data_IF_807338651521
#
_entry.id   IF_807338651521
#
_cell.length_a   1.000
_cell.length_b   1.000
_cell.length_c   1.000
_cell.angle_alpha   90.00
_cell.angle_beta   90.00
_cell.angle_gamma   90.00
#
_symmetry.space_group_name_H-M   'P 1'
#
loop_
_entity.id
_entity.type
_entity.pdbx_description
1 polymer ?
#
# COMPACT_ATOMS: atom_id res chain seq x y z
N UNK A 1 -12.83 10.15 7.64
CA UNK A 1 -11.58 9.97 6.84
C UNK A 1 -11.63 8.07 6.48
N UNK A 2 -10.64 8.42 5.78
CA UNK A 2 -10.35 6.82 5.05
C UNK A 2 -8.49 6.36 4.53
N UNK A 3 -7.79 5.37 5.24
CA UNK A 3 -6.75 5.50 5.09
C UNK A 3 -6.55 3.68 4.12
N UNK A 4 -6.52 3.84 2.37
CA UNK A 4 -6.38 2.95 1.88
C UNK A 4 -5.15 1.89 2.12
N UNK A 5 -4.13 2.59 2.61
CA UNK A 5 -2.70 2.18 3.06
C UNK A 5 -2.11 1.87 4.13
N UNK A 6 -2.03 1.17 5.59
CA UNK A 6 -1.13 1.50 6.63
C UNK A 6 -0.50 -0.06 7.16
N UNK A 7 0.35 -0.08 8.26
CA UNK A 7 0.54 -0.89 8.33
C UNK A 7 0.57 -1.17 10.36
N UNK A 8 -0.21 -1.97 10.47
CA UNK A 8 -0.38 -1.79 12.17
C UNK A 8 0.50 -2.38 12.95
N UNK A 9 1.46 -3.59 12.08
CA UNK A 9 2.92 -3.88 12.86
C UNK A 9 3.84 -3.19 12.99
N UNK A 10 3.65 -2.02 12.32
CA UNK A 10 4.86 -0.75 12.51
C UNK A 10 4.60 0.57 13.47
N UNK A 11 5.37 1.09 13.56
CA UNK A 11 5.23 2.25 14.29
C UNK A 11 5.78 3.79 13.98
N UNK A 12 6.13 3.62 12.94
CA UNK A 12 6.43 4.83 12.01
C UNK A 12 8.12 5.61 12.83
N UNK A 13 9.12 4.47 13.04
CA UNK A 13 10.11 4.90 13.67
C UNK A 13 11.06 3.67 13.49
N UNK A 14 11.34 2.59 14.40
CA UNK A 14 11.84 1.43 14.29
C UNK A 14 11.56 0.31 14.27
N UNK A 15 11.31 -0.49 12.45
CA UNK A 15 10.53 -1.73 12.00
C UNK A 15 10.53 -2.98 12.96
N UNK A 16 12.30 -3.13 13.38
CA UNK A 16 12.52 -4.80 13.60
C UNK A 16 12.02 -4.15 15.52
N UNK A 17 12.26 -2.69 16.08
CA UNK A 17 11.63 -3.28 17.54
C UNK A 17 10.26 -3.13 17.24
N UNK A 18 9.13 -2.31 16.49
CA UNK A 18 7.77 -2.73 15.99
C UNK A 18 7.27 -4.03 15.81
N UNK A 19 8.04 -4.89 14.85
CA UNK A 19 7.87 -6.28 15.05
C UNK A 19 7.98 -7.01 16.18
N UNK A 20 9.20 -7.09 16.97
CA UNK A 20 10.03 -7.81 18.32
C UNK A 20 8.07 -6.92 19.50
N UNK A 21 7.76 -6.33 19.13
CA UNK A 21 6.89 -5.99 20.20
C UNK A 21 5.56 -7.22 20.36
N UNK A 22 5.52 -7.82 18.73
CA UNK A 22 4.50 -8.69 18.63
C UNK A 22 5.19 -10.33 18.42
N UNK A 23 6.58 -10.38 18.93
CA UNK A 23 6.94 -11.44 18.43
C UNK A 23 6.65 -12.66 19.02
N UNK A 24 5.81 -12.46 20.32
CA UNK A 24 5.07 -13.38 21.32
C UNK A 24 3.38 -13.71 21.03
N UNK A 25 2.93 -13.04 19.72
CA UNK A 25 1.64 -12.41 19.93
C UNK A 25 1.36 -10.86 19.49
N UNK A 26 -0.31 -10.42 18.71
CA UNK A 26 -0.08 -9.14 19.09
C UNK A 26 0.13 -8.48 20.27
N UNK A 27 0.30 -7.32 20.12
CA UNK A 27 0.59 -6.25 21.65
C UNK A 27 -0.76 -5.64 21.46
N UNK A 28 -1.70 -6.00 22.29
CA UNK A 28 -3.30 -5.91 22.28
C UNK A 28 -3.36 -4.30 22.69
N UNK A 29 -2.66 -3.62 23.55
CA UNK A 29 -2.32 -2.60 24.08
C UNK A 29 -2.57 -1.25 23.57
N UNK A 30 -1.44 -2.28 22.58
CA UNK A 30 -0.51 -1.04 21.62
C UNK A 30 -1.65 -0.68 20.07
N UNK A 31 -2.24 -1.95 19.50
CA UNK A 31 -3.28 -2.36 18.70
C UNK A 31 -4.43 -1.36 18.79
N UNK A 32 -4.59 -1.26 20.45
CA UNK A 32 -5.87 -0.59 20.88
C UNK A 32 -5.56 0.93 20.76
N UNK A 33 -4.38 1.42 21.07
CA UNK A 33 -4.42 2.72 20.95
C UNK A 33 -3.89 3.41 19.60
N UNK A 34 -3.53 2.67 18.87
CA UNK A 34 -3.39 2.90 17.47
C UNK A 34 -4.84 3.02 16.81
N UNK A 35 -5.41 2.21 16.94
CA UNK A 35 -7.00 1.90 16.83
C UNK A 35 -7.95 3.45 17.17
N UNK A 36 -7.66 3.71 18.56
CA UNK A 36 -7.59 4.99 18.90
C UNK A 36 -7.85 6.64 18.24
N UNK A 37 -6.20 6.09 18.05
CA UNK A 37 -5.97 7.70 17.61
C UNK A 37 -6.08 7.54 16.03
N UNK A 38 -6.49 6.62 15.46
CA UNK A 38 -7.63 6.75 14.09
C UNK A 38 -8.82 7.66 14.25
N UNK A 39 -9.58 6.67 15.22
CA UNK A 39 -10.74 7.11 15.89
C UNK A 39 -10.98 8.35 15.90
N UNK A 40 -9.84 9.18 16.66
CA UNK A 40 -10.13 10.44 17.47
C UNK A 40 -9.70 11.51 16.35
N UNK A 41 -8.68 10.80 15.15
CA UNK A 41 -8.41 11.13 13.93
C UNK A 41 -9.71 11.39 12.90
N UNK A 42 -10.67 10.69 13.19
CA UNK A 42 -11.73 10.71 12.20
C UNK A 42 -12.05 9.76 11.25
N UNK A 43 -10.87 8.78 10.83
CA UNK A 43 -11.40 7.33 9.82
C UNK A 43 -11.85 7.11 10.66
N UNK A 44 -12.99 5.97 9.87
CA UNK A 44 -13.70 5.01 9.59
C UNK A 44 -13.46 3.67 8.56
N UNK A 45 -12.22 3.84 7.68
CA UNK A 45 -12.01 2.93 7.41
C UNK A 45 -10.66 2.54 7.12
N UNK A 46 -10.20 1.66 7.20
CA UNK A 46 -8.53 1.01 7.14
C UNK A 46 -8.30 -0.13 6.91
N UNK A 47 -7.21 0.23 5.50
CA UNK A 47 -6.44 -1.04 4.75
C UNK A 47 -5.44 -1.31 4.88
N UNK A 48 -5.24 -2.20 5.55
CA UNK A 48 -3.53 -3.00 6.40
C UNK A 48 -2.62 -3.47 5.32
N UNK A 49 -1.45 -3.42 5.16
CA UNK A 49 -0.76 -3.74 4.86
C UNK A 49 -0.24 -5.60 4.75
N UNK A 50 -0.68 -5.87 5.88
CA UNK A 50 -0.47 -7.17 6.37
C UNK A 50 0.54 -7.20 7.18
N UNK A 51 0.61 -8.43 8.01
CA UNK A 51 1.58 -8.81 8.64
C UNK A 51 1.83 -10.49 9.36
N UNK A 52 2.99 -11.01 9.18
CA UNK A 52 2.59 -12.94 9.62
C UNK A 52 2.84 -12.83 11.12
N UNK A 53 2.57 -11.96 11.72
CA UNK A 53 2.51 -12.09 12.98
C UNK A 53 0.73 -11.58 14.13
N UNK A 54 -0.01 -11.54 13.24
CA UNK A 54 -1.33 -11.75 13.74
C UNK A 54 -1.65 -10.36 13.94
N UNK A 55 -0.90 -8.79 14.06
CA UNK A 55 -1.32 -8.05 14.52
C UNK A 55 -2.43 -6.95 13.68
N UNK A 56 -2.46 -7.33 12.34
CA UNK A 56 -3.34 -6.77 11.19
C UNK A 56 -4.89 -7.45 11.50
N UNK A 57 -4.77 -8.70 11.84
CA UNK A 57 -5.78 -10.08 12.27
C UNK A 57 -6.77 -8.98 13.41
N UNK A 58 -5.40 -9.13 14.48
CA UNK A 58 -6.14 -8.62 15.95
C UNK A 58 -7.27 -7.28 15.70
N UNK A 59 -5.93 -6.36 15.45
CA UNK A 59 -6.88 -4.71 14.93
C UNK A 59 -8.37 -4.94 14.21
N UNK A 60 -8.19 -5.89 13.21
CA UNK A 60 -9.42 -6.01 12.83
C UNK A 60 -10.99 -6.33 13.88
N UNK A 61 -10.34 -7.33 14.64
CA UNK A 61 -11.48 -7.98 15.36
C UNK A 61 -12.16 -7.21 16.42
N UNK A 62 -10.50 -5.85 16.73
CA UNK A 62 -10.94 -5.19 17.37
C UNK A 62 -11.38 -3.34 16.97
N UNK A 63 -11.52 -3.25 15.52
CA UNK A 63 -11.84 -2.38 15.21
C UNK A 63 -13.52 -1.61 14.90
N UNK A 64 -13.77 -2.68 15.58
CA UNK A 64 -15.62 -2.17 15.40
C UNK A 64 -15.71 -1.60 16.59
N UNK A 65 -15.02 -1.62 17.76
CA UNK A 65 -15.60 -1.13 19.03
C UNK A 65 -14.86 0.60 18.85
N UNK A 66 -14.59 0.51 18.35
CA UNK A 66 -13.73 2.01 17.93
C UNK A 66 -14.40 3.20 16.25
N UNK A 67 -15.43 2.14 15.71
CA UNK A 67 -16.46 2.77 14.64
C UNK A 67 -15.44 2.26 13.07
N UNK A 68 -15.04 1.31 13.39
CA UNK A 68 -13.70 1.38 12.02
C UNK A 68 -14.18 0.26 11.34
N UNK A 69 -14.03 0.18 10.22
CA UNK A 69 -14.26 -1.07 9.25
C UNK A 69 -12.51 -1.21 8.66
N UNK A 70 -12.01 -2.26 8.77
CA UNK A 70 -10.47 -2.55 8.93
C UNK A 70 -10.82 -4.44 8.02
N UNK A 71 -9.77 -3.41 6.80
CA UNK A 71 -9.32 -5.09 6.11
C UNK A 71 -8.17 -5.32 6.30
N UNK A 72 -8.00 -6.45 6.10
CA UNK A 72 -6.34 -6.94 6.17
C UNK A 72 -6.10 -7.98 5.18
N UNK A 73 -4.92 -8.47 4.80
CA UNK A 73 -4.26 -9.60 3.77
C UNK A 73 -3.93 -10.66 4.53
N UNK A 74 -4.05 -10.56 5.89
CA UNK A 74 -3.32 -11.44 6.85
C UNK A 74 -1.58 -10.83 6.88
N UNK A 75 -1.32 -11.92 5.83
CA UNK A 75 -0.21 -11.65 5.98
C UNK A 75 0.52 -11.59 4.31
N UNK A 76 1.10 -10.12 3.83
CA UNK A 76 1.56 -10.15 2.53
C UNK A 76 2.42 -10.90 1.57
N UNK A 77 2.02 -11.67 -0.03
CA UNK A 77 3.12 -12.59 0.07
C UNK A 77 4.36 -11.44 -1.21
N UNK A 78 5.64 -12.26 -0.94
CA UNK A 78 6.86 -11.92 -1.84
C UNK A 78 6.90 -13.46 -2.22
N UNK A 79 7.91 -12.79 -3.64
CA UNK A 79 8.85 -13.97 -3.93
C UNK A 79 10.16 -14.20 -3.13
N UNK A 80 10.42 -15.24 -2.65
CA UNK A 80 11.82 -15.58 -2.05
C UNK A 80 13.16 -15.06 -3.06
N UNK A 81 13.79 -14.35 -2.47
CA UNK A 81 14.79 -13.55 -2.89
C UNK A 81 14.33 -12.10 -2.98
N UNK A 82 13.09 -11.52 -2.80
CA UNK A 82 13.12 -10.44 -3.37
C UNK A 82 12.76 -9.48 -2.38
N UNK A 83 12.05 -8.28 -2.42
CA UNK A 83 11.62 -7.49 -1.10
C UNK A 83 10.07 -8.16 -0.40
N UNK A 84 10.41 -7.84 0.70
CA UNK A 84 8.75 -8.56 1.44
C UNK A 84 9.53 -9.38 2.76
N UNK A 85 10.62 -9.73 3.15
CA UNK A 85 10.45 -10.80 3.94
C UNK A 85 10.61 -9.76 5.48
N UNK A 86 10.64 -8.60 5.63
CA UNK A 86 10.52 -8.54 6.62
C UNK A 86 8.79 -8.51 7.36
N UNK A 87 8.10 -8.54 6.45
CA UNK A 87 6.75 -8.94 6.92
C UNK A 87 5.79 -9.67 6.82
N UNK A 88 6.31 -10.66 5.52
CA UNK A 88 5.69 -11.42 4.28
C UNK A 88 5.94 -12.95 4.65
N UNK A 89 5.23 -13.73 4.26
CA UNK A 89 5.26 -14.55 3.58
C UNK A 89 5.82 -15.06 2.04
N UNK A 90 7.00 -16.01 2.10
CA UNK A 90 7.54 -15.72 1.09
C UNK A 90 6.68 -17.36 0.29
N UNK A 91 7.08 -17.29 -1.33
CA UNK A 91 6.64 -18.08 -2.17
C UNK A 91 7.90 -18.23 -3.21
N UNK A 92 8.22 -19.72 -3.39
CA UNK A 92 9.38 -20.07 -4.47
C UNK A 92 9.23 -20.32 -5.72
N UNK A 93 7.59 -20.66 -6.31
CA UNK A 93 6.74 -20.42 -7.60
C UNK A 93 5.40 -20.46 -7.17
N UNK A 94 4.66 -20.55 -8.65
CA UNK A 94 3.30 -20.04 -8.52
C UNK A 94 2.55 -21.03 -8.00
N UNK A 95 2.69 -22.68 -7.93
CA UNK A 95 2.03 -23.46 -7.31
C UNK A 95 1.98 -23.49 -5.55
N UNK A 96 2.86 -23.01 -5.13
CA UNK A 96 2.94 -22.59 -3.70
C UNK A 96 2.05 -21.44 -3.25
N UNK A 97 2.35 -20.30 -4.45
CA UNK A 97 1.68 -18.93 -3.65
C UNK A 97 0.07 -19.54 -4.48
N UNK A 98 -0.44 -20.06 -5.29
CA UNK A 98 -1.56 -20.31 -5.32
C UNK A 98 -2.25 -21.47 -4.10
N UNK A 99 -1.45 -22.22 -3.40
CA UNK A 99 -1.54 -22.49 -1.72
C UNK A 99 -1.49 -21.22 -0.81
N UNK A 100 -0.83 -20.15 -1.17
CA UNK A 100 -0.93 -19.66 0.32
C UNK A 100 -2.18 -18.58 -0.37
N UNK A 101 -2.61 -18.30 -1.24
CA UNK A 101 -4.02 -17.66 -1.52
C UNK A 101 -4.70 -18.32 -0.97
N UNK A 102 -4.45 -19.67 -1.50
CA UNK A 102 -5.85 -20.62 -0.64
C UNK A 102 -6.12 -20.84 0.55
N UNK A 103 -4.80 -20.91 1.54
CA UNK A 103 -4.92 -20.91 2.82
C UNK A 103 -5.31 -19.64 3.09
N UNK A 104 -4.72 -18.36 2.97
CA UNK A 104 -5.59 -16.93 3.10
C UNK A 104 -6.47 -16.90 3.31
N UNK A 105 -7.06 -17.16 2.21
CA UNK A 105 -8.83 -16.92 1.80
C UNK A 105 -9.43 -17.90 2.87
N UNK A 106 -8.83 -19.11 3.29
CA UNK A 106 -9.55 -19.91 3.74
C UNK A 106 -9.59 -19.48 5.70
N UNK A 107 -8.31 -18.88 5.58
CA UNK A 107 -8.04 -18.02 7.30
C UNK A 107 -8.50 -17.18 7.20
N UNK A 108 -9.26 -16.48 6.46
CA UNK A 108 -10.48 -15.09 6.17
C UNK A 108 -10.01 -13.81 5.98
N UNK A 109 -8.44 -13.93 5.09
CA UNK A 109 -8.29 -12.67 4.38
C UNK A 109 -9.10 -12.10 3.37
N UNK A 110 -9.08 -10.37 4.25
CA UNK A 110 -10.43 -9.74 3.11
C UNK A 110 -9.98 -9.80 1.54
N UNK A 111 -7.91 -9.94 1.46
CA UNK A 111 -7.65 -9.55 -0.07
C UNK A 111 -6.22 -10.13 0.30
N UNK A 112 -5.52 -9.96 -1.12
CA UNK A 112 -3.97 -10.47 -1.28
C UNK A 112 -3.36 -9.59 -1.85
N UNK A 113 -2.17 -9.40 -0.84
CA UNK A 113 -1.09 -8.01 -0.76
C UNK A 113 -0.09 -9.17 -1.30
N UNK A 114 0.14 -8.13 -2.37
CA UNK A 114 1.35 -8.91 -3.10
C UNK A 114 2.70 -8.24 -3.17
N UNK A 115 4.14 -8.85 -3.03
CA UNK A 115 5.14 -7.16 -3.40
C UNK A 115 5.53 -8.06 -4.83
N UNK A 116 5.61 -6.79 -5.70
CA UNK A 116 6.01 -7.17 -7.11
C UNK A 116 6.99 -6.37 -7.75
N UNK A 117 7.75 -5.39 -6.59
CA UNK A 117 9.11 -4.60 -6.63
C UNK A 117 9.85 -3.98 -5.45
N UNK A 118 11.08 -3.81 -5.51
CA UNK A 118 11.32 -2.94 -4.85
C UNK A 118 11.17 -1.96 -4.20
N UNK A 119 11.87 -1.03 -3.51
CA UNK A 119 11.56 0.10 -3.06
C UNK A 119 11.98 1.49 -3.75
N UNK A 120 11.74 2.34 -3.52
CA UNK A 120 12.56 3.30 -3.94
C UNK A 120 13.95 3.74 -2.97
N UNK A 121 14.95 4.11 -4.00
CA UNK A 121 15.98 4.79 -3.49
C UNK A 121 16.10 6.27 -2.85
N UNK A 122 15.55 6.48 -1.66
CA UNK A 122 15.57 8.02 -1.14
C UNK A 122 16.64 9.17 -1.40
N UNK A 123 17.91 8.55 -1.48
CA UNK A 123 18.97 9.29 -2.01
C UNK A 123 18.92 10.05 -3.32
N UNK A 124 18.52 8.95 -3.96
CA UNK A 124 19.00 8.97 -5.42
C UNK A 124 17.23 9.02 -6.49
N UNK A 125 17.28 10.41 -6.66
CA UNK A 125 16.31 10.13 -7.41
C UNK A 125 15.51 9.27 -8.81
N UNK A 126 14.59 8.47 -9.30
CA UNK A 126 14.79 7.95 -10.56
C UNK A 126 14.72 5.96 -9.76
N UNK A 127 15.88 5.88 -8.79
CA UNK A 127 16.42 4.83 -8.65
C UNK A 127 15.73 3.46 -7.73
N UNK A 128 15.51 2.58 -8.01
CA UNK A 128 14.90 1.48 -7.64
C UNK A 128 15.96 0.41 -6.81
N UNK A 129 15.66 0.39 -5.38
CA UNK A 129 16.54 -1.10 -4.63
C UNK A 129 16.69 -2.41 -5.38
N UNK A 130 15.34 -2.55 -6.47
CA UNK A 130 15.41 -3.82 -6.80
C UNK A 130 14.41 -3.44 -8.29
N UNK A 131 14.73 -4.10 -8.99
CA UNK A 131 13.64 -4.24 -10.62
C UNK A 131 12.40 -5.04 -10.17
N UNK A 132 11.41 -4.84 -10.68
CA UNK A 132 10.27 -5.20 -10.71
C UNK A 132 10.41 -7.02 -11.25
N UNK A 133 9.04 -7.58 -10.72
CA UNK A 133 9.24 -9.02 -11.18
C UNK A 133 8.72 -8.98 -12.72
N UNK A 134 9.07 -10.21 -13.46
CA UNK A 134 9.20 -9.97 -14.74
C UNK A 134 6.98 -9.96 -15.16
N UNK A 135 7.02 -9.46 -16.33
CA UNK A 135 5.60 -8.78 -16.60
C UNK A 135 4.28 -10.41 -16.73
N UNK A 136 4.92 -11.31 -17.02
CA UNK A 136 4.74 -12.88 -17.38
C UNK A 136 4.04 -13.24 -15.84
N UNK A 137 4.88 -13.67 -14.69
CA UNK A 137 5.30 -13.82 -13.67
C UNK A 137 3.84 -12.85 -12.77
N UNK A 138 3.68 -11.63 -12.84
CA UNK A 138 3.23 -10.48 -12.28
C UNK A 138 1.05 -10.85 -12.84
N UNK A 139 1.40 -10.66 -14.02
CA UNK A 139 0.40 -11.30 -14.43
C UNK A 139 -0.42 -12.72 -13.78
N UNK A 140 0.27 -13.86 -13.90
CA UNK A 140 0.07 -15.09 -13.19
C UNK A 140 -0.27 -14.81 -11.54
N UNK A 141 0.69 -14.07 -10.77
CA UNK A 141 0.42 -14.01 -9.44
C UNK A 141 -1.56 -13.10 -9.48
N UNK A 142 -1.34 -11.85 -10.06
CA UNK A 142 -2.51 -11.20 -10.05
C UNK A 142 -4.17 -12.38 -10.66
N UNK A 143 -3.71 -13.05 -11.44
CA UNK A 143 -4.66 -14.24 -12.30
C UNK A 143 -5.01 -14.87 -11.56
N UNK A 144 -4.28 -15.98 -10.53
CA UNK A 144 -4.35 -16.91 -9.65
C UNK A 144 -5.31 -16.20 -8.15
N UNK A 145 -4.95 -14.81 -7.84
CA UNK A 145 -5.42 -14.71 -7.01
C UNK A 145 -7.06 -14.34 -7.46
N UNK A 146 -7.20 -13.84 -8.12
CA UNK A 146 -8.80 -13.24 -8.83
C UNK A 146 -9.15 -14.55 -9.29
N UNK A 147 -8.90 -15.75 -9.69
CA UNK A 147 -9.56 -17.15 -10.01
C UNK A 147 -9.91 -17.49 -8.87
N UNK A 148 -9.44 -17.08 -7.64
CA UNK A 148 -9.88 -17.64 -6.21
C UNK A 148 -11.14 -16.44 -5.54
N UNK A 149 -11.27 -15.72 -6.27
CA UNK A 149 -12.48 -14.64 -6.20
C UNK A 149 -11.71 -13.29 -4.97
N UNK A 150 -10.72 -13.14 -5.29
CA UNK A 150 -10.01 -12.49 -4.43
C UNK A 150 -9.19 -11.27 -5.02
N UNK A 151 -9.35 -9.74 -4.40
CA UNK A 151 -8.89 -9.04 -4.53
C UNK A 151 -7.45 -8.32 -4.23
N UNK A 152 -6.62 -7.27 -5.51
CA UNK A 152 -5.19 -8.01 -4.94
C UNK A 152 -4.69 -6.33 -4.73
N UNK A 153 -4.17 -6.10 -3.84
CA UNK A 153 -3.00 -4.84 -3.62
C UNK A 153 -1.63 -5.20 -3.69
N UNK A 154 -1.02 -4.35 -4.58
CA UNK A 154 -0.15 -4.87 -4.92
C UNK A 154 1.17 -3.44 -4.57
N UNK A 155 2.28 -3.91 -3.83
CA UNK A 155 3.20 -2.78 -3.70
C UNK A 155 4.26 -3.06 -5.23
N UNK A 156 4.07 -1.81 -5.54
CA UNK A 156 4.97 -1.63 -6.75
C UNK A 156 5.36 -0.69 -7.37
N UNK A 157 6.76 -0.75 -7.91
CA UNK A 157 7.41 1.01 -8.36
C UNK A 157 7.92 0.63 -9.66
N UNK A 158 8.09 1.61 -10.19
CA UNK A 158 8.73 1.77 -11.34
C UNK A 158 7.52 1.12 -12.33
N UNK A 159 7.64 1.92 -13.57
CA UNK A 159 6.90 2.30 -14.76
C UNK A 159 6.76 1.15 -15.60
N UNK A 160 7.54 0.38 -16.46
CA UNK A 160 7.59 -1.03 -16.41
C UNK A 160 6.47 -2.12 -15.39
N UNK A 161 6.64 -2.00 -14.40
CA UNK A 161 6.24 -2.71 -13.33
C UNK A 161 4.38 -2.56 -13.09
N UNK A 162 4.42 -0.95 -12.77
CA UNK A 162 3.11 -0.62 -13.02
C UNK A 162 2.11 -0.89 -14.23
N UNK A 163 2.49 -0.60 -15.52
CA UNK A 163 2.07 -1.18 -16.66
C UNK A 163 1.79 -2.05 -16.45
N UNK A 164 2.63 -3.52 -16.17
CA UNK A 164 2.20 -5.27 -16.03
C UNK A 164 1.21 -5.34 -15.57
N UNK A 165 1.01 -4.28 -14.55
CA UNK A 165 0.07 -4.75 -13.05
C UNK A 165 -1.17 -4.23 -13.66
N UNK A 166 -1.23 -2.73 -14.09
CA UNK A 166 -2.22 -2.47 -14.26
C UNK A 166 -3.43 -3.24 -15.55
N UNK A 167 -2.51 -3.49 -16.69
CA UNK A 167 -2.96 -4.68 -17.63
C UNK A 167 -2.94 -5.88 -17.40
N UNK A 168 -2.63 -6.57 -16.20
CA UNK A 168 -3.03 -7.59 -15.51
C UNK A 168 -4.43 -7.57 -14.66
N UNK A 169 -4.79 -6.52 -14.87
CA UNK A 169 -5.99 -6.21 -13.75
C UNK A 169 -5.85 -6.12 -12.05
N UNK A 170 -4.59 -6.08 -12.17
CA UNK A 170 -4.33 -5.44 -10.49
C UNK A 170 -5.55 -4.53 -9.63
N UNK A 171 -6.31 -4.90 -8.69
CA UNK A 171 -7.32 -3.73 -8.16
C UNK A 171 -6.70 -2.77 -7.82
N UNK A 172 -5.64 -2.88 -7.00
CA UNK A 172 -4.48 -1.63 -6.61
C UNK A 172 -2.88 -2.01 -6.39
N UNK A 173 -2.71 -0.35 -6.94
CA UNK A 173 -0.82 -0.23 -6.84
C UNK A 173 -0.74 0.95 -6.09
N UNK A 174 -0.02 0.38 -5.05
CA UNK A 174 0.26 0.80 -3.80
C UNK A 174 2.05 1.34 -4.36
N UNK A 175 2.20 2.93 -3.55
CA UNK A 175 3.25 3.76 -3.86
C UNK A 175 3.37 3.91 -5.40
N UNK A 176 3.82 3.33 -6.30
CA UNK A 176 3.77 3.92 -7.68
C UNK A 176 4.80 4.35 -7.97
N UNK A 177 6.01 4.45 -7.33
CA UNK A 177 7.03 4.97 -7.77
C UNK A 177 7.73 5.41 -9.09
N UNK A 178 7.79 6.40 -9.92
CA UNK A 178 8.30 6.68 -11.49
C UNK A 178 7.82 6.29 -12.48
N UNK A 179 6.22 6.34 -12.60
CA UNK A 179 5.88 5.80 -13.28
C UNK A 179 6.01 7.08 -14.58
N UNK A 180 5.75 6.35 -15.96
CA UNK A 180 5.38 7.20 -17.26
C UNK A 180 4.75 7.39 -17.77
N UNK A 181 4.24 8.10 -19.09
CA UNK A 181 3.03 8.25 -19.18
C UNK A 181 2.40 6.77 -19.85
N UNK A 182 3.21 5.59 -20.02
CA UNK A 182 2.14 4.55 -20.54
C UNK A 182 1.76 3.73 -19.40
N UNK A 183 2.20 3.89 -18.48
CA UNK A 183 1.88 3.25 -16.90
C UNK A 183 0.78 4.17 -16.16
N UNK A 184 0.80 5.15 -16.77
CA UNK A 184 -0.11 6.22 -15.85
C UNK A 184 -1.59 6.32 -16.86
N UNK A 185 -1.13 5.89 -18.32
CA UNK A 185 -2.40 5.40 -19.46
C UNK A 185 -2.95 4.39 -19.04
N UNK A 186 -2.31 3.16 -19.12
CA UNK A 186 -2.76 2.03 -18.49
C UNK A 186 -3.44 1.50 -17.20
N UNK A 187 -3.20 2.33 -15.96
CA UNK A 187 -4.16 2.55 -14.97
C UNK A 187 -5.15 3.09 -15.07
N UNK A 188 -4.92 4.17 -15.92
CA UNK A 188 -6.63 4.91 -16.19
C UNK A 188 -7.55 4.17 -17.04
N UNK A 189 -6.89 3.19 -17.85
CA UNK A 189 -7.68 2.62 -18.65
C UNK A 189 -8.05 1.28 -18.39
N UNK A 190 -7.37 0.91 -17.38
CA UNK A 190 -7.50 -0.90 -16.93
C UNK A 190 -8.67 -0.67 -15.71
N UNK A 191 -8.49 0.65 -14.72
CA UNK A 191 -9.64 1.25 -13.98
C UNK A 191 -8.58 0.32 -12.60
N UNK A 192 -7.64 0.20 -12.90
CA UNK A 192 -7.04 0.18 -11.54
C UNK A 192 -7.06 1.35 -10.65
N UNK A 193 -6.97 1.34 -8.81
CA UNK A 193 -6.74 2.21 -8.09
C UNK A 193 -5.30 2.60 -7.87
N UNK A 194 -4.90 3.68 -7.79
CA UNK A 194 -3.51 4.11 -7.49
C UNK A 194 -3.73 4.79 -6.16
N UNK A 195 -2.56 4.44 -4.94
CA UNK A 195 -2.38 4.76 -3.83
C UNK A 195 -1.40 4.93 -3.83
N UNK A 196 -0.90 6.45 -3.94
CA UNK A 196 0.73 6.85 -4.45
C UNK A 196 1.20 6.84 -2.80
N UNK A 197 0.94 6.92 -1.45
CA UNK A 197 1.49 7.06 -0.23
C UNK A 197 2.80 8.66 -0.10
N UNK A 198 2.04 9.55 -0.86
CA UNK A 198 2.92 10.89 -0.64
C UNK A 198 3.40 10.68 0.77
N UNK A 199 3.20 10.48 1.72
CA UNK A 199 3.58 10.67 2.99
C UNK A 199 4.98 10.09 3.44
N UNK A 200 5.03 8.97 2.77
CA UNK A 200 6.55 7.99 2.63
C UNK A 200 7.57 8.87 2.76
N UNK A 201 7.32 9.58 1.42
CA UNK A 201 8.23 10.87 1.02
C UNK A 201 8.15 12.38 1.32
N UNK A 202 6.66 12.82 1.84
CA UNK A 202 6.53 14.21 2.13
C UNK A 202 7.13 14.38 3.78
N UNK A 203 6.62 13.47 4.49
CA UNK A 203 7.00 13.35 6.14
C UNK A 203 8.71 13.15 6.21
N UNK A 204 9.45 13.05 5.06
CA UNK A 204 11.34 12.63 5.06
C UNK A 204 11.85 13.64 5.21
N UNK A 205 11.19 15.29 5.04
CA UNK A 205 12.06 16.33 4.88
C UNK A 205 11.96 17.11 5.59
N UNK A 206 13.17 17.01 6.46
CA UNK A 206 13.80 18.07 7.43
C UNK A 206 14.00 17.07 8.59
N UNK A 207 14.38 15.63 8.02
CA UNK A 207 14.31 14.78 9.32
C UNK A 207 16.20 14.54 8.79
N UNK A 208 17.05 14.45 7.75
CA UNK A 208 18.18 14.74 7.94
C UNK A 208 19.02 13.44 8.02
N UNK A 209 17.58 12.29 7.47
CA UNK A 209 18.41 11.01 7.50
C UNK A 209 18.50 10.63 5.83
N UNK A 210 17.65 11.44 5.00
CA UNK A 210 18.10 11.60 3.84
C UNK A 210 18.41 12.48 2.98
N UNK A 211 18.54 12.59 1.55
CA UNK A 211 19.59 13.91 0.92
C UNK A 211 18.13 14.73 0.94
N UNK A 212 17.81 15.82 1.38
CA UNK A 212 16.92 16.78 1.38
C UNK A 212 16.79 16.86 -0.34
N UNK A 213 17.16 17.02 -1.46
CA UNK A 213 17.52 17.49 -2.63
C UNK A 213 16.85 16.65 -3.06
N UNK A 214 17.25 15.16 -3.28
CA UNK A 214 16.13 13.90 -3.57
C UNK A 214 14.93 14.05 -2.92
N UNK A 215 14.98 14.34 -1.91
CA UNK A 215 13.43 13.90 -1.21
C UNK A 215 12.51 15.05 -1.90
N UNK A 216 12.99 16.45 -2.11
CA UNK A 216 12.55 17.08 -2.52
C UNK A 216 12.12 16.91 -3.69
N UNK A 217 12.81 16.52 -4.85
CA UNK A 217 12.88 15.68 -6.27
C UNK A 217 11.54 14.96 -6.43
N UNK A 218 11.88 13.67 -5.68
CA UNK A 218 11.09 12.57 -5.38
C UNK A 218 9.57 13.11 -5.65
N UNK A 219 9.51 13.61 -4.47
CA UNK A 219 8.04 14.11 -3.72
C UNK A 219 7.20 14.88 -4.86
N UNK A 220 8.01 15.71 -5.71
CA UNK A 220 7.90 16.86 -6.78
C UNK A 220 7.18 15.67 -7.75
N UNK A 221 8.17 14.55 -8.08
CA UNK A 221 7.67 14.05 -9.31
C UNK A 221 6.39 13.05 -9.28
N UNK A 222 6.22 12.56 -7.80
CA UNK A 222 5.29 12.06 -7.97
C UNK A 222 3.94 12.77 -7.44
N UNK A 223 4.19 14.13 -7.40
CA UNK A 223 2.64 14.91 -7.43
C UNK A 223 2.55 15.09 -8.19
N UNK A 224 3.54 15.49 -9.42
CA UNK A 224 2.96 16.00 -10.76
C UNK A 224 2.61 14.12 -11.55
N UNK A 225 2.82 13.47 -11.43
CA UNK A 225 2.44 12.41 -11.61
C UNK A 225 1.36 11.88 -11.47
N UNK A 226 0.52 12.08 -10.08
CA UNK A 226 -0.71 12.08 -9.19
C UNK A 226 -1.55 13.27 -9.99
N UNK A 227 -1.23 14.39 -10.15
CA UNK A 227 -2.26 15.32 -11.38
C UNK A 227 -2.37 14.57 -12.80
N UNK A 228 -1.25 14.25 -13.59
CA UNK A 228 -1.17 13.63 -14.51
C UNK A 228 -2.42 11.99 -14.84
N UNK A 229 -2.16 11.34 -13.49
CA UNK A 229 -2.73 10.13 -13.55
C UNK A 229 -4.74 10.53 -13.42
N UNK A 230 -4.76 11.90 -12.83
CA UNK A 230 -6.36 12.16 -12.27
C UNK A 230 -6.64 12.99 -13.54
N UNK A 231 -5.67 14.06 -14.29
CA UNK A 231 -6.16 14.74 -15.90
C UNK A 231 -6.58 12.75 -16.87
N UNK A 232 -6.50 12.41 -16.67
CA UNK A 232 -6.19 11.26 -17.52
C UNK A 232 -7.57 9.92 -17.10
N UNK A 233 -7.92 10.77 -16.08
CA UNK A 233 -9.44 10.57 -15.67
C UNK A 233 -9.23 8.83 -14.54
N UNK A 234 -8.18 8.75 -14.33
CA UNK A 234 -7.40 7.84 -12.97
C UNK A 234 -8.06 7.58 -11.78
N UNK A 235 -8.12 6.50 -10.85
CA UNK A 235 -8.66 6.67 -9.50
C UNK A 235 -7.45 6.57 -8.81
N UNK A 236 -7.32 7.49 -8.04
CA UNK A 236 -6.90 7.76 -6.62
C UNK A 236 -7.28 7.93 -5.15
N UNK A 237 -6.57 7.15 -4.98
CA UNK A 237 -7.52 6.69 -3.04
C UNK A 237 -5.74 7.48 -1.74
N UNK A 238 -6.71 7.62 -0.79
CA UNK A 238 -5.87 8.25 0.47
C UNK A 238 -5.13 6.52 1.28
N UNK A 239 -4.02 6.63 1.19
CA UNK A 239 -3.41 5.86 1.93
C UNK A 239 -2.06 6.19 1.90
N UNK A 240 -1.40 6.50 3.33
CA UNK A 240 -0.09 7.34 4.27
C UNK A 240 0.75 6.27 4.20
N UNK A 241 0.22 4.90 4.09
CA UNK A 241 1.83 3.79 4.41
C UNK A 241 2.13 4.05 6.22
N UNK A 242 1.19 4.65 6.87
CA UNK A 242 1.44 4.71 8.29
C UNK A 242 1.74 3.85 9.02
N UNK A 243 3.37 3.71 10.12
CA UNK A 243 4.22 2.88 10.31
C UNK A 243 5.20 2.53 9.32
N UNK A 244 5.70 3.15 8.40
CA UNK A 244 6.74 3.08 7.50
C UNK A 244 7.64 4.80 8.38
N UNK A 245 8.78 4.07 8.01
CA UNK A 245 10.06 5.08 8.50
C UNK A 245 9.09 6.67 8.93
N UNK A 246 9.10 7.61 9.68
CA UNK A 246 8.26 8.96 9.24
C UNK A 246 6.74 9.20 9.37
N UNK A 247 6.71 8.03 9.37
CA UNK A 247 4.95 8.30 9.29
C UNK A 247 3.96 7.99 10.08
N UNK A 248 3.45 9.04 11.11
CA UNK A 248 2.95 8.18 12.18
C UNK A 248 1.48 7.68 12.08
N UNK A 249 0.67 7.12 12.93
CA UNK A 249 -0.25 6.51 12.66
C UNK A 249 -1.05 7.69 13.08
N UNK A 250 -2.55 7.98 12.30
CA UNK A 250 -3.31 8.93 12.08
C UNK A 250 -3.19 10.07 11.61
N UNK A 251 -1.75 10.26 11.07
CA UNK A 251 -1.57 11.50 10.12
C UNK A 251 -2.34 11.50 9.14
N UNK A 252 -2.30 12.97 8.77
CA UNK A 252 -3.44 13.69 7.36
C UNK A 252 -2.30 14.05 6.38
N UNK A 253 -1.06 13.83 6.37
CA UNK A 253 -0.02 14.47 5.78
C UNK A 253 -0.71 13.68 4.40
N UNK A 254 -1.05 12.56 3.78
CA UNK A 254 -1.27 12.18 2.53
C UNK A 254 -2.55 12.87 2.02
N UNK A 255 -3.53 13.26 2.79
CA UNK A 255 -5.01 14.09 1.99
C UNK A 255 -4.35 15.67 1.79
N UNK A 256 -3.53 16.42 2.93
CA UNK A 256 -2.72 17.84 2.48
C UNK A 256 -2.08 17.17 0.69
N UNK A 257 -0.92 16.52 1.15
CA UNK A 257 -0.04 16.39 -0.26
C UNK A 257 -1.24 15.59 -1.59
N UNK A 258 -1.99 15.29 -1.49
CA UNK A 258 -3.15 14.81 -2.83
C UNK A 258 -3.94 16.06 -3.00
N UNK A 259 -4.10 16.86 -2.07
CA UNK A 259 -4.91 18.10 -2.27
C UNK A 259 -3.98 18.93 -3.13
N UNK A 260 -3.13 18.87 -2.75
CA UNK A 260 -1.73 20.21 -3.24
C UNK A 260 -1.72 19.52 -4.81
N UNK A 261 -1.41 18.35 -4.84
CA UNK A 261 -1.35 17.78 -6.28
C UNK A 261 -3.02 18.13 -6.78
N UNK A 262 -3.91 17.48 -6.57
CA UNK A 262 -4.97 17.59 -7.41
C UNK A 262 -5.87 18.56 -7.47
N UNK A 263 -5.80 19.47 -6.58
CA UNK A 263 -6.12 20.90 -6.49
C UNK A 263 -8.07 20.95 -6.19
N UNK A 264 -8.45 21.23 -6.97
CA UNK A 264 -10.46 21.57 -7.08
C UNK A 264 -10.38 20.44 -7.55
N UNK A 265 -10.00 19.24 -8.23
CA UNK A 265 -10.69 17.62 -8.16
C UNK A 265 -10.62 17.00 -7.30
N UNK A 266 -9.80 17.05 -6.36
CA UNK A 266 -9.86 16.20 -5.06
C UNK A 266 -10.75 15.86 -4.26
N UNK A 267 -11.46 16.65 -4.07
CA UNK A 267 -12.93 15.67 -3.53
C UNK A 267 -13.48 14.25 -4.49
N UNK A 268 -13.70 14.65 -5.72
CA UNK A 268 -14.00 13.59 -6.64
C UNK A 268 -13.32 13.03 -6.99
N UNK A 269 -12.03 12.72 -7.28
CA UNK A 269 -10.92 11.96 -7.64
C UNK A 269 -10.59 11.23 -6.22
N UNK A 270 -11.06 11.40 -5.06
CA UNK A 270 -10.64 10.49 -3.77
C UNK A 270 -12.04 10.08 -3.95
N UNK A 271 -13.13 10.56 -4.13
CA UNK A 271 -14.32 9.93 -3.83
C UNK A 271 -14.56 8.32 -4.50
N UNK A 272 -14.26 8.70 -5.87
CA UNK A 272 -14.21 7.48 -7.14
C UNK A 272 -13.34 6.68 -6.68
N UNK A 273 -12.17 6.80 -6.24
CA UNK A 273 -10.79 5.78 -5.81
C UNK A 273 -11.33 5.18 -4.50
N UNK A 274 -11.59 5.92 -3.16
CA UNK A 274 -12.20 5.32 -2.02
C UNK A 274 -13.56 4.20 -2.10
N UNK A 275 -14.48 5.08 -3.32
CA UNK A 275 -15.50 4.10 -3.62
C UNK A 275 -15.35 2.85 -4.34
N UNK A 276 -13.77 2.57 -5.14
CA UNK A 276 -13.50 1.46 -5.68
C UNK A 276 -12.99 0.87 -4.98
N UNK A 277 -12.23 1.47 -4.01
CA UNK A 277 -11.25 0.22 -2.92
C UNK A 277 -12.52 -0.45 -1.89
N UNK A 278 -13.41 0.21 -1.70
CA UNK A 278 -14.48 -0.16 -0.50
C UNK A 278 -15.26 -1.52 -1.41
N UNK A 279 -15.34 -1.29 -2.91
CA UNK A 279 -16.36 -2.39 -3.35
C UNK A 279 -15.62 -3.38 -3.67
N UNK A 280 -13.78 -3.17 -4.03
CA UNK A 280 -13.60 -4.45 -4.24
C UNK A 280 -12.59 -4.84 -3.19
N UNK A 281 -12.43 -4.46 -1.64
CA UNK A 281 -11.95 -4.86 -0.97
C UNK A 281 -12.91 -5.32 0.62
N UNK A 282 -13.69 -6.15 0.25
CA UNK A 282 -14.78 -6.16 0.90
C UNK A 282 -14.32 -7.48 2.01
#
# INVERSE_FOLDING_TARGET
MTACHMHMILDGEYWRDAIARHAQGPDIPWIRRILQAYADAGFTYLRDGGDRWGAGKAARELAGEYGICYRTPLSPLFRVGHYGAFIGTGFENLAEYARLVARQKADGADFIKIMISGLMDFDRCGVLTEEGLPPEEIRELIHIAHDQGMAVMAHCNGARTMEAAAVAGVDSIEHGAYPDEDALQAIAACGTVWVPTLSTVGNLRGKGRFSEEAVQEILARAMTAVARCADLGGMLAPGSDAGAWAVPHGCKTEYTLLSQALGEKTNEVLAKGIKRIQERFL
#
